data_IF_157608007965
#
_entry.id   IF_157608007965
#
_cell.length_a   1.000
_cell.length_b   1.000
_cell.length_c   1.000
_cell.angle_alpha   90.00
_cell.angle_beta   90.00
_cell.angle_gamma   90.00
#
_symmetry.space_group_name_H-M   'P 1'
#
loop_
_entity.id
_entity.type
_entity.pdbx_description
1 polymer ?
#
# COMPACT_ATOMS: atom_id res chain seq x y z
N UNK A 1 -14.61 0.17 -8.97
CA UNK A 1 -14.08 1.67 -8.04
C UNK A 1 -14.44 3.04 -8.83
N UNK A 2 -15.77 3.91 -8.59
CA UNK A 2 -15.69 4.60 -9.28
C UNK A 2 -14.98 5.90 -9.26
N UNK A 3 -13.73 6.13 -8.12
CA UNK A 3 -12.32 6.90 -8.88
C UNK A 3 -11.19 6.06 -9.32
N UNK A 4 -11.74 4.83 -9.31
CA UNK A 4 -9.96 4.18 -9.39
C UNK A 4 -8.89 4.45 -8.64
N UNK A 5 -9.35 4.79 -7.37
CA UNK A 5 -7.97 4.90 -6.65
C UNK A 5 -8.23 3.99 -5.22
N UNK A 6 -6.95 3.73 -4.41
CA UNK A 6 -7.27 2.78 -3.83
C UNK A 6 -8.05 3.58 -2.63
N UNK A 7 -8.72 2.74 -2.30
CA UNK A 7 -9.66 3.14 -1.38
C UNK A 7 -8.82 2.62 0.65
N UNK A 8 -8.41 3.68 1.11
CA UNK A 8 -7.44 3.20 2.35
C UNK A 8 -8.58 3.13 3.39
N UNK A 9 -9.46 3.62 3.76
CA UNK A 9 -9.94 3.37 4.86
C UNK A 9 -10.65 2.18 5.01
N UNK A 10 -11.00 1.31 3.75
CA UNK A 10 -11.53 0.20 3.81
C UNK A 10 -10.11 -0.70 4.02
N UNK A 11 -8.77 -0.43 3.20
CA UNK A 11 -7.66 -0.94 3.93
C UNK A 11 -7.59 -1.37 4.99
N UNK A 12 -7.24 0.05 5.76
CA UNK A 12 -7.12 0.35 7.19
C UNK A 12 -8.79 -0.83 7.96
N UNK A 13 -9.52 -0.59 8.03
CA UNK A 13 -10.72 -1.49 8.45
C UNK A 13 -10.52 -2.97 8.66
N UNK A 14 -9.92 -3.44 7.51
CA UNK A 14 -9.53 -5.03 6.93
C UNK A 14 -8.20 -5.26 7.87
N UNK A 15 -7.53 -4.24 7.83
CA UNK A 15 -6.25 -4.62 8.49
C UNK A 15 -6.23 -4.45 9.73
N UNK A 16 -7.25 -4.21 10.61
CA UNK A 16 -7.41 -4.09 12.23
C UNK A 16 -8.18 -5.41 12.48
N UNK A 17 -9.47 -5.63 11.16
CA UNK A 17 -10.21 -6.92 11.49
C UNK A 17 -8.93 -8.13 10.99
N UNK A 18 -8.88 -8.27 10.39
CA UNK A 18 -7.64 -9.59 9.25
C UNK A 18 -5.89 -9.49 10.38
N UNK A 19 -6.10 -8.56 11.23
CA UNK A 19 -4.51 -8.44 11.50
C UNK A 19 -3.46 -8.87 10.93
N UNK A 20 -3.08 -9.02 9.38
CA UNK A 20 -2.30 -9.79 8.69
C UNK A 20 -0.60 -9.62 9.44
N UNK A 21 0.11 -9.86 9.06
CA UNK A 21 1.63 -10.30 9.82
C UNK A 21 2.13 -9.17 8.26
N UNK A 22 1.76 -9.32 7.10
CA UNK A 22 2.28 -8.79 5.97
C UNK A 22 1.39 -7.82 5.38
N UNK A 23 1.55 -6.62 4.75
CA UNK A 23 0.76 -5.48 4.37
C UNK A 23 1.78 -5.47 2.98
N UNK A 24 1.34 -5.94 1.39
CA UNK A 24 1.90 -5.56 0.10
C UNK A 24 1.95 -3.92 -0.22
N UNK A 25 2.43 -3.04 -0.64
CA UNK A 25 2.14 -1.74 -1.59
C UNK A 25 3.04 -1.99 -2.59
N UNK A 26 1.97 -2.13 -3.81
CA UNK A 26 2.38 -2.44 -5.21
C UNK A 26 1.64 -2.86 -6.61
N UNK A 27 1.59 -2.72 -7.56
CA UNK A 27 1.05 -3.41 -8.60
C UNK A 27 1.20 -3.68 -9.63
N UNK A 28 0.92 -3.87 -10.68
CA UNK A 28 1.55 -4.17 -12.34
C UNK A 28 0.46 -3.16 -13.18
N UNK A 29 -0.83 -2.76 -12.80
CA UNK A 29 -1.22 -1.84 -13.82
C UNK A 29 -2.21 -0.97 -12.77
N UNK A 30 -0.95 0.40 -12.13
CA UNK A 30 -1.90 1.44 -11.14
C UNK A 30 -0.91 2.73 -11.97
N UNK A 31 -2.02 3.43 -12.48
CA UNK A 31 -1.43 4.63 -13.26
C UNK A 31 -0.96 5.52 -12.31
N UNK A 32 -1.31 5.43 -11.03
CA UNK A 32 -1.57 6.45 -9.66
C UNK A 32 -0.19 6.34 -8.98
N UNK A 33 0.72 7.15 -8.12
CA UNK A 33 1.25 6.83 -7.07
C UNK A 33 0.55 6.60 -5.73
N UNK A 34 1.52 5.59 -4.76
CA UNK A 34 0.89 5.78 -3.40
C UNK A 34 0.99 5.78 -2.72
N UNK A 35 0.10 5.88 -1.55
CA UNK A 35 0.48 6.60 -0.60
C UNK A 35 0.99 5.96 0.59
N UNK A 36 2.35 5.93 0.75
CA UNK A 36 3.17 4.91 1.19
C UNK A 36 2.99 5.19 3.16
N UNK A 37 2.58 6.51 3.35
CA UNK A 37 2.00 7.02 4.82
C UNK A 37 1.34 6.41 5.44
N UNK A 38 0.16 6.37 4.34
CA UNK A 38 -1.05 5.50 5.01
C UNK A 38 -0.69 4.18 5.28
N UNK A 39 0.02 3.73 4.26
CA UNK A 39 0.25 1.98 4.68
C UNK A 39 1.08 1.78 5.70
N UNK A 40 1.65 2.89 5.64
CA UNK A 40 2.82 2.52 6.67
C UNK A 40 2.18 2.51 8.12
N UNK A 41 1.13 3.38 8.83
CA UNK A 41 0.40 3.91 9.56
C UNK A 41 -0.34 2.97 9.68
N UNK A 42 -0.93 1.91 8.80
CA UNK A 42 -2.21 1.18 8.79
C UNK A 42 -1.14 -0.14 9.37
N UNK A 43 0.01 -0.70 8.37
CA UNK A 43 0.83 -1.58 9.10
C UNK A 43 1.05 -1.73 10.78
N UNK A 44 1.63 -0.28 10.89
CA UNK A 44 2.03 0.20 12.57
C UNK A 44 1.26 -0.32 13.26
N UNK A 45 -0.14 -0.05 13.07
CA UNK A 45 -1.20 -0.22 13.66
C UNK A 45 -1.42 -2.02 14.36
N UNK A 46 -1.48 -2.01 13.02
CA UNK A 46 -1.77 -3.64 13.15
C UNK A 46 -0.47 -4.70 13.41
N UNK A 47 0.97 -4.55 14.05
CA UNK A 47 2.13 -4.73 14.35
C UNK A 47 2.35 -5.47 12.77
N UNK A 48 2.15 -5.31 11.64
CA UNK A 48 2.31 -5.53 10.19
C UNK A 48 3.61 -5.23 9.88
N UNK A 49 4.56 -6.19 8.72
CA UNK A 49 5.49 -6.05 8.24
C UNK A 49 4.72 -4.96 6.92
N UNK A 50 5.60 -4.22 6.53
CA UNK A 50 5.16 -3.57 5.39
C UNK A 50 6.30 -4.05 4.06
N UNK A 51 5.96 -4.53 3.04
CA UNK A 51 6.59 -4.63 1.81
C UNK A 51 6.22 -3.87 0.44
N UNK A 52 6.81 -3.19 0.19
CA UNK A 52 6.98 -2.00 -1.06
C UNK A 52 7.21 -2.92 -2.56
N UNK A 53 6.53 -3.37 -3.37
CA UNK A 53 6.62 -4.02 -4.76
C UNK A 53 7.05 -2.36 -5.27
N UNK A 54 7.90 -2.43 -6.01
CA UNK A 54 8.43 -0.96 -6.52
C UNK A 54 8.51 -1.63 -8.21
N UNK A 55 8.62 -2.65 -8.63
CA UNK A 55 9.09 -3.59 -9.74
C UNK A 55 8.89 -2.50 -11.01
N UNK A 56 7.25 -2.08 -11.19
CA UNK A 56 7.20 -1.16 -12.18
C UNK A 56 7.78 -0.07 -12.18
N UNK A 57 8.19 0.67 -10.97
CA UNK A 57 7.96 2.03 -10.44
C UNK A 57 9.94 2.29 -10.17
N UNK A 58 10.50 1.46 -9.98
CA UNK A 58 11.81 1.10 -9.57
C UNK A 58 12.49 1.77 -10.68
N UNK A 59 12.75 2.34 -11.41
CA UNK A 59 13.54 2.86 -12.51
C UNK A 59 13.67 4.62 -12.09
N UNK A 60 12.15 4.64 -11.99
CA UNK A 60 11.65 6.21 -11.73
C UNK A 60 12.13 7.00 -10.35
N UNK A 61 11.77 5.75 -9.13
CA UNK A 61 12.30 5.75 -8.03
C UNK A 61 13.60 6.08 -7.51
N UNK A 62 14.45 5.27 -8.56
CA UNK A 62 16.16 5.40 -8.51
C UNK A 62 16.62 6.42 -9.29
N UNK A 63 15.81 7.24 -9.94
CA UNK A 63 16.12 8.69 -10.93
C UNK A 63 15.62 9.74 -10.12
N UNK A 64 15.12 9.49 -9.49
CA UNK A 64 14.34 10.58 -8.13
C UNK A 64 15.57 11.37 -7.49
#
# INVERSE_FOLDING_TARGET
PQTGFLDYDRLEEKALDFRPKLIICGGSAYPRDWDYKKFRSVADKCGALLLCDMAHISGLVAAQ
#
